data_IF_133110977870
#
_entry.id   IF_133110977870
#
_cell.length_a   1.000
_cell.length_b   1.000
_cell.length_c   1.000
_cell.angle_alpha   90.00
_cell.angle_beta   90.00
_cell.angle_gamma   90.00
#
_symmetry.space_group_name_H-M   'P 1'
#
loop_
_entity.id
_entity.type
_entity.pdbx_description
1 polymer ?
#
# COMPACT_ATOMS: atom_id res chain seq x y z
N UNK A 1 23.84 2.20 -33.62
CA UNK A 1 23.27 2.40 -32.20
C UNK A 1 21.48 2.32 -32.83
N UNK A 2 21.19 1.24 -31.80
CA UNK A 2 19.62 1.05 -32.34
C UNK A 2 18.76 1.22 -31.59
N UNK A 3 18.18 2.02 -31.63
CA UNK A 3 17.50 2.90 -30.88
C UNK A 3 16.25 1.58 -30.17
N UNK A 4 16.49 1.01 -29.60
CA UNK A 4 14.94 0.01 -28.89
C UNK A 4 13.96 0.51 -28.62
N UNK A 5 12.86 0.63 -29.33
CA UNK A 5 11.20 1.30 -29.14
C UNK A 5 10.89 0.51 -27.64
N UNK A 6 10.35 1.50 -26.99
CA UNK A 6 9.37 1.49 -25.99
C UNK A 6 8.20 0.17 -25.64
N UNK A 7 7.70 -0.56 -27.27
CA UNK A 7 6.45 -0.20 -27.86
C UNK A 7 6.77 -2.21 -27.62
N UNK A 8 8.05 -2.53 -27.26
CA UNK A 8 8.24 -3.77 -27.71
C UNK A 8 8.20 -4.78 -26.34
N UNK A 9 8.79 -3.98 -25.51
CA UNK A 9 8.72 -4.56 -24.01
C UNK A 9 7.33 -4.62 -23.05
N UNK A 10 6.39 -3.30 -24.07
CA UNK A 10 5.36 -3.77 -23.09
C UNK A 10 4.04 -4.84 -23.87
N UNK A 11 4.51 -5.39 -25.09
CA UNK A 11 4.21 -6.50 -26.04
C UNK A 11 4.36 -8.09 -25.23
N UNK A 12 6.05 -7.64 -25.02
CA UNK A 12 6.69 -8.93 -24.41
C UNK A 12 6.39 -9.09 -23.03
N UNK A 13 5.79 -8.33 -22.53
CA UNK A 13 4.91 -8.86 -20.79
C UNK A 13 3.31 -9.29 -21.36
N UNK A 14 2.64 -8.63 -21.71
CA UNK A 14 1.90 -9.30 -21.73
C UNK A 14 1.91 -10.43 -22.75
N UNK A 15 2.56 -10.69 -23.68
CA UNK A 15 2.60 -12.15 -24.65
C UNK A 15 3.00 -12.77 -23.35
N UNK A 16 3.64 -12.45 -22.22
CA UNK A 16 4.40 -13.43 -20.87
C UNK A 16 3.49 -13.80 -20.21
N UNK A 17 2.22 -12.66 -19.83
CA UNK A 17 1.40 -13.26 -18.90
C UNK A 17 0.66 -13.86 -19.60
N UNK A 18 -0.20 -14.14 -20.93
CA UNK A 18 -0.66 -14.75 -21.88
C UNK A 18 0.12 -16.07 -21.36
N UNK A 19 1.16 -16.56 -21.77
CA UNK A 19 1.42 -17.97 -21.84
C UNK A 19 1.67 -18.67 -20.66
N UNK A 20 1.58 -17.68 -19.82
CA UNK A 20 1.46 -18.01 -17.78
C UNK A 20 0.39 -18.41 -17.33
N UNK A 21 -0.75 -17.90 -18.07
CA UNK A 21 -1.95 -17.81 -17.45
C UNK A 21 -2.61 -19.43 -17.93
N UNK A 22 -1.77 -19.74 -19.45
CA UNK A 22 -2.41 -21.01 -19.71
C UNK A 22 -1.48 -22.00 -19.09
N UNK A 23 -0.49 -22.34 -18.21
CA UNK A 23 0.33 -23.19 -18.20
C UNK A 23 0.19 -23.37 -16.08
N UNK A 24 -1.20 -22.90 -15.67
CA UNK A 24 -1.45 -23.18 -14.31
C UNK A 24 -0.76 -22.79 -13.37
N UNK A 25 0.05 -21.93 -13.67
CA UNK A 25 1.19 -21.07 -12.68
C UNK A 25 0.11 -20.37 -11.70
N UNK A 26 0.31 -20.42 -10.60
CA UNK A 26 -0.34 -19.37 -9.52
C UNK A 26 0.25 -18.19 -9.91
N UNK A 27 -0.46 -17.06 -10.40
CA UNK A 27 0.54 -15.22 -10.57
C UNK A 27 0.95 -15.43 -9.50
N UNK A 28 2.35 -14.87 -8.83
CA UNK A 28 2.32 -14.34 -7.89
C UNK A 28 2.21 -13.03 -7.30
N UNK A 29 1.13 -12.71 -6.67
CA UNK A 29 1.09 -10.88 -6.99
C UNK A 29 2.44 -10.04 -6.70
N UNK A 30 2.36 -8.75 -7.75
CA UNK A 30 3.37 -7.98 -7.23
C UNK A 30 3.70 -7.61 -5.81
N UNK A 31 2.43 -7.14 -5.17
CA UNK A 31 1.99 -5.75 -4.21
C UNK A 31 1.00 -6.72 -3.58
N UNK A 32 1.37 -7.10 -2.15
CA UNK A 32 0.19 -7.14 -1.61
C UNK A 32 0.10 -5.82 -0.63
N UNK A 33 -1.42 -5.68 -0.70
CA UNK A 33 -2.22 -4.76 0.23
C UNK A 33 -2.52 -5.01 1.14
N UNK A 34 -1.98 -4.32 2.44
CA UNK A 34 -2.72 -4.42 4.15
C UNK A 34 -3.23 -3.52 4.61
N UNK A 35 -4.32 -4.17 4.64
CA UNK A 35 -5.30 -3.17 4.78
C UNK A 35 -5.97 -3.68 6.91
N UNK A 36 -5.65 -2.96 7.92
CA UNK A 36 -6.30 -2.99 8.94
C UNK A 36 -7.74 -2.07 9.16
N UNK A 37 -8.44 -2.60 10.04
CA UNK A 37 -9.78 -2.51 9.74
C UNK A 37 -10.51 -2.40 11.47
N UNK A 38 -11.28 -1.52 12.31
CA UNK A 38 -11.72 -1.85 13.14
C UNK A 38 -12.54 -0.98 12.88
N UNK A 39 -14.27 -1.30 12.89
CA UNK A 39 -15.12 -0.83 12.94
C UNK A 39 -15.00 -0.03 11.78
N UNK A 40 -15.12 -0.44 10.86
CA UNK A 40 -15.18 0.49 9.18
C UNK A 40 -16.09 0.12 8.35
N UNK A 41 -17.46 -0.11 8.63
CA UNK A 41 -18.60 -0.74 8.10
C UNK A 41 -18.73 1.12 7.08
N UNK A 42 -18.57 2.13 7.14
CA UNK A 42 -18.99 3.29 6.69
C UNK A 42 -18.14 3.15 5.43
N UNK A 43 -16.82 3.35 5.53
CA UNK A 43 -15.56 3.82 4.36
C UNK A 43 -14.98 2.85 3.68
N UNK A 44 -14.62 1.11 4.49
CA UNK A 44 -14.36 -0.12 4.15
C UNK A 44 -14.64 -0.52 2.27
N UNK A 45 -15.77 -0.25 2.00
CA UNK A 45 -16.14 -0.50 0.84
C UNK A 45 -15.47 0.04 -0.34
N UNK A 46 -15.21 1.68 -0.58
CA UNK A 46 -14.77 3.04 -0.58
C UNK A 46 -13.35 1.94 -1.05
N UNK A 47 -12.40 2.24 0.07
CA UNK A 47 -10.89 1.74 0.23
C UNK A 47 -10.85 0.55 -0.65
N UNK A 48 -11.52 -0.53 -0.43
CA UNK A 48 -11.36 -2.39 -1.25
C UNK A 48 -11.32 -1.73 -3.09
N UNK A 49 -12.67 -1.10 -3.49
CA UNK A 49 -12.50 -0.56 -4.56
C UNK A 49 -11.50 0.09 -5.14
N UNK A 50 -10.84 1.26 -4.44
CA UNK A 50 -9.84 1.75 -4.89
C UNK A 50 -8.63 1.12 -5.24
N UNK A 51 -8.49 -0.09 -4.19
CA UNK A 51 -6.96 -1.09 -4.50
C UNK A 51 -7.25 -1.93 -5.83
N UNK A 52 -8.56 -2.26 -5.75
CA UNK A 52 -8.74 -3.38 -7.46
C UNK A 52 -8.91 -2.13 -8.26
N UNK A 53 -9.22 -0.98 -8.45
CA UNK A 53 -8.46 -0.05 -9.51
C UNK A 53 -7.04 0.33 -9.81
N UNK A 54 -6.38 -0.18 -9.18
CA UNK A 54 -5.08 -0.27 -9.59
C UNK A 54 -4.07 -1.39 -10.60
N UNK A 55 -5.18 -1.97 -11.47
CA UNK A 55 -4.83 -2.75 -12.67
C UNK A 55 -3.61 -3.38 -12.31
N UNK A 56 -2.77 -3.73 -11.48
CA UNK A 56 -1.76 -4.58 -11.36
C UNK A 56 -2.12 -5.44 -10.75
N UNK A 57 -0.90 -6.68 -10.94
CA UNK A 57 -1.11 -8.44 -9.87
C UNK A 57 -0.83 -8.17 -8.18
N UNK A 58 -1.77 -8.00 -7.54
CA UNK A 58 -1.64 -7.82 -6.30
C UNK A 58 -2.68 -8.80 -5.44
N UNK A 59 -2.87 -8.97 -3.92
CA UNK A 59 -3.27 -9.19 -3.12
C UNK A 59 -3.83 -8.41 -2.44
N UNK A 60 -4.94 -8.47 -1.72
CA UNK A 60 -5.51 -7.44 -0.48
C UNK A 60 -5.93 -8.49 0.70
N UNK A 61 -5.18 -8.14 1.49
CA UNK A 61 -4.96 -8.70 2.98
C UNK A 61 -5.64 -7.72 4.00
N UNK A 62 -6.78 -8.12 4.15
CA UNK A 62 -7.31 -7.31 5.28
C UNK A 62 -7.57 -7.76 6.62
N UNK A 63 -7.48 -7.14 7.41
CA UNK A 63 -6.81 -7.87 8.73
C UNK A 63 -7.78 -6.77 9.73
N UNK A 64 -8.69 -7.44 10.28
CA UNK A 64 -10.41 -7.18 10.90
C UNK A 64 -9.72 -7.28 12.73
N UNK A 65 -10.01 -6.21 13.29
CA UNK A 65 -8.99 -6.04 14.30
C UNK A 65 -9.88 -6.16 15.75
N UNK A 66 -10.82 -7.23 15.35
CA UNK A 66 -12.10 -7.13 15.81
C UNK A 66 -13.19 -6.48 16.09
N UNK A 67 -13.56 -6.18 14.70
CA UNK A 67 -14.57 -5.19 14.36
C UNK A 67 -16.23 -5.74 15.13
N UNK A 68 -17.53 -5.06 15.46
CA UNK A 68 -18.28 -5.39 15.97
C UNK A 68 -19.54 -4.62 15.41
N UNK A 69 -19.21 -4.22 14.31
CA UNK A 69 -19.89 -3.32 13.44
C UNK A 69 -20.58 -4.12 12.17
N UNK A 70 -21.12 -3.50 10.87
CA UNK A 70 -21.22 -4.14 9.76
C UNK A 70 -19.99 -4.22 8.75
N UNK A 71 -18.86 -3.96 9.53
CA UNK A 71 -17.58 -3.60 8.47
C UNK A 71 -17.22 -5.36 7.53
N UNK A 72 -17.30 -6.70 8.46
CA UNK A 72 -17.40 -8.06 7.88
C UNK A 72 -18.61 -8.02 6.73
N UNK A 73 -20.03 -7.80 6.64
CA UNK A 73 -20.41 -7.93 5.90
C UNK A 73 -20.85 -6.76 4.53
N UNK A 74 -20.14 -5.69 4.67
CA UNK A 74 -19.44 -4.56 3.79
C UNK A 74 -18.70 -5.42 2.42
N UNK A 75 -17.84 -6.24 3.18
CA UNK A 75 -16.65 -6.89 2.97
C UNK A 75 -17.05 -8.34 1.72
N UNK A 76 -18.31 -8.71 2.08
CA UNK A 76 -18.82 -10.65 1.11
C UNK A 76 -18.89 -9.91 0.29
N UNK A 77 -18.75 -8.64 -1.00
CA UNK A 77 -18.86 -8.61 -2.63
C UNK A 77 -17.49 -9.37 -3.04
N UNK A 78 -15.96 -9.07 -1.95
CA UNK A 78 -15.14 -9.66 -2.37
C UNK A 78 -14.96 -10.82 -1.93
N UNK A 79 -14.97 -11.54 -1.08
CA UNK A 79 -15.03 -13.01 -0.60
C UNK A 79 -14.65 -14.01 -1.24
N UNK A 80 -15.51 -14.49 -2.59
CA UNK A 80 -14.71 -15.11 -3.54
C UNK A 80 -13.49 -14.74 -4.28
N UNK A 81 -13.30 -13.81 -4.30
CA UNK A 81 -11.94 -13.51 -5.28
C UNK A 81 -10.85 -14.17 -4.49
N UNK A 82 -10.47 -14.73 -5.84
CA UNK A 82 -8.34 -15.44 -5.24
C UNK A 82 -7.71 -14.61 -4.65
N UNK A 83 -7.49 -13.33 -5.05
CA UNK A 83 -6.37 -12.56 -4.59
C UNK A 83 -7.12 -11.95 -3.28
N UNK A 84 -8.12 -12.25 -2.62
CA UNK A 84 -8.71 -11.92 -1.50
C UNK A 84 -8.59 -12.37 -0.36
N UNK A 85 -7.76 -11.35 0.61
CA UNK A 85 -7.05 -12.56 1.76
C UNK A 85 -8.24 -11.90 3.07
N UNK A 86 -8.89 -12.40 3.98
CA UNK A 86 -9.83 -11.85 5.48
C UNK A 86 -9.26 -12.58 6.24
N UNK A 87 -8.79 -11.86 7.88
CA UNK A 87 -7.86 -12.44 8.76
C UNK A 87 -8.93 -11.44 9.59
N UNK A 88 -9.70 -11.84 10.71
CA UNK A 88 -10.18 -11.11 12.08
C UNK A 88 -9.13 -12.18 13.02
N UNK A 89 -8.81 -10.75 13.74
CA UNK A 89 -8.06 -11.04 14.85
C UNK A 89 -8.40 -11.34 16.26
N UNK A 90 -7.89 -12.35 17.01
CA UNK A 90 -8.81 -12.88 18.36
C UNK A 90 -8.91 -11.63 19.49
N UNK A 91 -8.83 -10.80 19.40
CA UNK A 91 -8.25 -9.28 20.20
C UNK A 91 -8.00 -8.37 19.66
N UNK A 92 -8.08 -7.14 19.66
CA UNK A 92 -7.47 -5.91 19.15
C UNK A 92 -6.35 -5.76 19.68
N UNK A 93 -5.00 -6.24 18.30
CA UNK A 93 -3.88 -5.37 18.34
C UNK A 93 -3.54 -4.29 17.72
N UNK A 94 -4.16 -3.39 18.03
CA UNK A 94 -3.96 -2.07 16.98
C UNK A 94 -3.69 -1.81 16.13
N UNK A 95 -3.37 -0.67 15.42
CA UNK A 95 -2.74 -0.76 13.89
C UNK A 95 -1.78 -1.34 13.89
N UNK A 96 -0.58 -1.18 14.27
CA UNK A 96 0.58 -1.72 14.69
C UNK A 96 1.00 -3.21 14.39
N UNK A 97 -0.46 -3.88 15.51
CA UNK A 97 -0.11 -5.56 15.08
C UNK A 97 -1.01 -5.88 14.04
N UNK A 98 -1.84 -5.15 13.64
CA UNK A 98 -3.01 -5.62 12.68
C UNK A 98 -1.96 -5.59 11.21
N UNK A 99 -0.72 -4.28 10.95
CA UNK A 99 -0.01 -4.60 9.59
C UNK A 99 0.95 -5.06 9.74
N UNK A 100 1.69 -5.37 11.00
CA UNK A 100 2.69 -6.79 11.06
C UNK A 100 1.82 -8.00 10.75
N UNK A 101 0.59 -7.96 11.07
CA UNK A 101 0.36 -9.74 10.82
C UNK A 101 -0.09 -9.39 9.48
N UNK A 102 -0.57 -8.56 8.81
CA UNK A 102 -0.65 -8.58 7.15
C UNK A 102 0.83 -9.03 6.73
N UNK A 103 1.88 -8.44 7.01
CA UNK A 103 2.96 -8.51 6.46
C UNK A 103 3.71 -9.68 6.37
N UNK A 104 3.30 -10.63 7.59
CA UNK A 104 3.66 -11.92 7.62
C UNK A 104 3.65 -12.84 6.78
N UNK A 105 2.07 -12.46 6.25
CA UNK A 105 1.46 -13.31 5.54
C UNK A 105 1.62 -12.95 4.35
N UNK A 106 1.64 -12.12 3.75
CA UNK A 106 2.00 -10.91 2.83
C UNK A 106 2.86 -12.21 1.07
N UNK A 107 2.68 -12.20 0.44
CA UNK A 107 3.17 -13.40 -0.60
C UNK A 107 4.35 -12.17 -1.60
N UNK A 108 3.50 -10.91 -1.93
CA UNK A 108 3.89 -9.86 -2.82
C UNK A 108 5.48 -9.71 -2.87
N UNK A 109 6.21 -9.41 -3.76
CA UNK A 109 7.30 -8.48 -3.91
C UNK A 109 7.19 -7.53 -2.68
N UNK A 110 6.34 -6.70 -3.08
CA UNK A 110 6.11 -5.27 -1.90
C UNK A 110 4.71 -5.33 -1.43
N UNK A 111 4.71 -4.63 -0.69
CA UNK A 111 3.58 -4.45 0.44
C UNK A 111 3.88 -2.83 -0.03
N UNK A 112 2.29 -2.52 0.33
CA UNK A 112 1.58 -1.14 0.41
C UNK A 112 0.48 -1.49 1.58
N UNK A 113 0.04 0.04 2.17
CA UNK A 113 -0.27 0.16 3.47
C UNK A 113 -1.53 0.98 2.82
N UNK A 114 -2.63 0.54 3.69
CA UNK A 114 -4.04 1.32 3.39
C UNK A 114 -4.96 1.47 4.29
N UNK A 115 -4.86 2.37 5.16
CA UNK A 115 -6.19 2.60 5.63
C UNK A 115 -7.23 2.66 5.96
N UNK A 116 -8.74 1.71 5.93
CA UNK A 116 -10.07 1.49 5.57
C UNK A 116 -10.79 2.61 5.44
N UNK A 117 -10.39 3.64 5.97
CA UNK A 117 -11.15 5.00 5.78
C UNK A 117 -10.82 6.00 4.73
N UNK A 118 -9.43 5.33 3.96
CA UNK A 118 -8.96 6.15 3.42
C UNK A 118 -8.80 5.47 2.00
N UNK A 119 -8.64 6.17 0.56
CA UNK A 119 -8.71 5.66 -0.72
C UNK A 119 -7.48 5.80 -1.69
N UNK A 120 -7.07 5.24 -2.72
CA UNK A 120 -6.25 5.63 -3.42
C UNK A 120 -6.79 6.32 -5.14
N UNK A 121 -6.28 7.08 -6.02
CA UNK A 121 -6.17 7.51 -6.88
C UNK A 121 -5.82 6.11 -8.17
N UNK A 122 -6.09 5.81 -9.38
CA UNK A 122 -5.52 5.09 -10.24
C UNK A 122 -4.05 5.17 -10.31
N UNK A 123 -3.79 4.00 -11.04
CA UNK A 123 -2.31 4.63 -11.20
C UNK A 123 -1.58 4.45 -10.02
N UNK A 124 -1.70 4.95 -8.78
CA UNK A 124 -0.76 5.11 -7.76
C UNK A 124 0.38 3.58 -7.57
N UNK A 125 -0.09 2.27 -7.53
CA UNK A 125 0.86 1.80 -7.44
C UNK A 125 1.71 1.46 -8.37
N UNK A 126 1.34 1.56 -9.85
CA UNK A 126 2.25 1.36 -11.16
C UNK A 126 3.03 2.79 -10.71
N UNK A 127 2.95 3.83 -10.70
CA UNK A 127 3.54 5.08 -10.46
C UNK A 127 4.58 4.72 -9.02
N UNK A 128 4.56 4.15 -8.39
CA UNK A 128 5.59 3.57 -7.20
C UNK A 128 6.47 2.65 -7.51
N UNK A 129 5.92 1.31 -8.43
CA UNK A 129 6.87 0.50 -8.81
C UNK A 129 7.75 0.90 -9.80
N UNK A 130 7.52 1.87 -10.66
CA UNK A 130 8.35 2.39 -11.90
C UNK A 130 9.45 3.48 -11.06
N UNK A 131 8.75 4.15 -9.91
CA UNK A 131 10.13 5.15 -9.19
C UNK A 131 10.77 3.94 -8.32
N UNK A 132 10.62 3.12 -7.90
CA UNK A 132 11.51 2.13 -6.97
C UNK A 132 12.05 1.36 -8.06
N UNK A 133 12.42 1.11 -9.72
CA UNK A 133 12.43 0.40 -10.20
C UNK A 133 13.42 1.21 -10.71
N UNK A 134 13.66 2.58 -11.07
CA UNK A 134 14.13 3.60 -11.66
C UNK A 134 15.33 4.38 -10.58
N UNK A 135 14.68 4.56 -8.51
CA UNK A 135 15.58 4.72 -7.82
C UNK A 135 16.67 3.79 -7.33
N UNK A 136 16.02 2.57 -7.56
CA UNK A 136 16.68 1.28 -6.79
C UNK A 136 16.47 1.56 -5.13
N UNK A 137 15.24 2.49 -4.73
CA UNK A 137 15.40 2.40 -3.67
C UNK A 137 14.20 1.62 -2.92
N UNK A 138 14.35 1.44 -1.79
CA UNK A 138 13.59 0.19 -1.06
C UNK A 138 12.22 0.49 -0.78
N UNK A 139 11.78 2.16 -0.68
CA UNK A 139 10.42 2.77 0.03
C UNK A 139 9.83 3.96 -1.16
N UNK A 140 8.68 3.67 -1.19
CA UNK A 140 8.01 4.99 -2.09
C UNK A 140 7.04 5.51 -1.48
N UNK A 141 6.59 6.90 -1.15
CA UNK A 141 5.85 7.68 -0.94
C UNK A 141 4.65 8.25 -1.75
N UNK A 142 3.66 8.84 -1.42
CA UNK A 142 3.27 9.61 -2.67
C UNK A 142 2.70 11.25 -1.53
N UNK A 143 2.22 12.37 -2.41
CA UNK A 143 1.28 13.24 -1.87
C UNK A 143 -0.26 13.34 -1.79
N UNK A 144 -0.64 13.91 -0.38
CA UNK A 144 -1.84 13.33 -0.50
C UNK A 144 -2.88 14.53 -0.31
N UNK A 145 -4.52 14.17 -0.47
CA UNK A 145 -5.36 15.05 -0.51
C UNK A 145 -5.81 14.87 0.45
N UNK A 146 -6.70 15.86 1.47
CA UNK A 146 -6.74 16.19 2.92
C UNK A 146 -8.80 15.86 2.22
N UNK A 147 -9.48 14.95 3.21
CA UNK A 147 -10.66 15.02 2.71
C UNK A 147 -11.49 15.02 4.29
N UNK A 148 -12.52 15.72 3.84
CA UNK A 148 -13.71 15.68 4.84
C UNK A 148 -14.50 14.18 5.18
N UNK A 149 -14.79 13.93 6.54
CA UNK A 149 -15.84 12.52 6.69
C UNK A 149 -16.52 12.25 5.26
N UNK A 150 -17.09 13.26 4.60
CA UNK A 150 -18.04 12.82 3.87
C UNK A 150 -17.27 12.21 2.74
N UNK A 151 -16.44 12.27 2.40
CA UNK A 151 -15.24 12.19 1.11
C UNK A 151 -15.49 13.52 0.24
N UNK A 152 -15.52 14.30 0.85
CA UNK A 152 -15.19 15.73 -0.20
C UNK A 152 -14.02 15.85 0.24
N UNK A 153 -13.41 16.88 -0.84
CA UNK A 153 -12.09 17.28 -0.72
C UNK A 153 -12.37 18.90 0.17
N UNK A 154 -11.23 19.06 1.16
CA UNK A 154 -11.14 19.86 2.03
C UNK A 154 -10.15 21.22 1.16
N UNK A 155 -9.94 21.42 0.52
CA UNK A 155 -9.17 22.20 -0.71
C UNK A 155 -7.53 21.97 0.09
N UNK A 156 -7.18 21.04 0.69
CA UNK A 156 -5.93 21.20 1.36
C UNK A 156 -5.24 19.66 0.64
N UNK A 157 -3.99 20.20 -0.05
CA UNK A 157 -3.02 19.15 -0.73
C UNK A 157 -1.65 19.00 0.06
N UNK A 158 -1.43 18.03 0.42
CA UNK A 158 0.10 18.21 1.38
C UNK A 158 0.81 17.29 0.42
N UNK A 159 1.96 18.39 -0.37
CA UNK A 159 2.89 17.53 -0.54
C UNK A 159 3.84 16.33 -0.43
N UNK A 160 4.85 15.88 -0.85
CA UNK A 160 5.76 15.17 -0.74
C UNK A 160 7.28 15.47 -1.64
N UNK A 161 8.25 15.70 -0.88
CA UNK A 161 9.28 15.95 -1.37
C UNK A 161 9.89 14.04 -2.31
N UNK A 162 10.58 14.74 -3.38
CA UNK A 162 10.70 13.35 -4.46
C UNK A 162 12.19 12.69 -3.87
N UNK A 163 12.60 12.99 -2.54
CA UNK A 163 13.95 12.37 -1.58
C UNK A 163 13.65 12.95 -0.91
N UNK A 164 13.69 11.98 0.38
CA UNK A 164 13.54 11.99 1.99
C UNK A 164 14.72 11.17 2.83
N UNK A 165 15.50 12.01 3.00
CA UNK A 165 16.44 11.32 3.89
C UNK A 165 15.80 11.40 5.24
N UNK A 166 17.21 10.82 6.03
CA UNK A 166 16.97 10.89 7.53
C UNK A 166 16.77 12.22 8.73
N UNK A 167 17.52 13.13 7.83
CA UNK A 167 17.31 14.65 8.35
C UNK A 167 16.03 14.94 7.69
N UNK A 168 15.63 14.76 6.61
CA UNK A 168 14.40 15.56 6.59
C UNK A 168 13.51 15.05 6.89
N UNK A 169 13.12 13.43 7.51
CA UNK A 169 12.34 12.71 7.97
C UNK A 169 12.06 13.24 9.26
N UNK A 170 13.58 13.98 10.02
CA UNK A 170 13.85 14.31 11.79
C UNK A 170 12.64 15.41 11.60
N UNK A 171 12.65 16.38 10.93
CA UNK A 171 11.92 17.64 11.00
C UNK A 171 10.61 17.59 11.18
N UNK A 172 9.62 16.77 10.57
CA UNK A 172 8.46 16.01 10.53
C UNK A 172 7.93 15.00 9.59
N UNK A 173 7.31 14.47 10.29
CA UNK A 173 6.58 13.07 9.52
C UNK A 173 6.35 13.16 8.47
N UNK A 174 6.89 13.27 6.68
CA UNK A 174 6.15 13.68 5.75
C UNK A 174 5.32 12.43 4.69
N UNK A 175 6.02 11.24 5.56
CA UNK A 175 5.41 10.06 4.71
C UNK A 175 3.80 9.27 5.67
N UNK A 176 2.92 9.70 5.10
CA UNK A 176 1.95 9.30 5.53
C UNK A 176 1.52 7.64 5.71
N UNK A 177 0.79 6.93 5.80
CA UNK A 177 1.27 5.13 5.95
C UNK A 177 0.64 4.33 5.06
N UNK A 178 -0.56 4.69 4.62
CA UNK A 178 -1.89 4.89 3.14
C UNK A 178 -0.72 5.40 2.28
N UNK A 179 0.17 5.99 2.24
CA UNK A 179 0.86 6.30 0.77
C UNK A 179 1.68 5.38 0.58
N UNK A 180 2.25 4.72 0.82
CA UNK A 180 3.28 4.04 1.24
C UNK A 180 3.44 2.80 0.39
N UNK A 181 4.57 2.55 -0.36
CA UNK A 181 4.98 1.04 -1.21
C UNK A 181 6.21 0.81 -0.93
N UNK A 182 6.99 -0.63 -0.22
CA UNK A 182 8.02 -0.82 0.47
C UNK A 182 8.47 -2.21 0.22
N UNK A 183 9.41 -2.64 -0.20
CA UNK A 183 10.03 -4.00 -0.23
C UNK A 183 9.44 -5.12 0.70
N UNK A 184 8.79 -6.01 0.81
CA UNK A 184 8.21 -6.79 1.87
C UNK A 184 9.22 -7.21 2.36
N UNK A 185 10.07 -7.79 2.03
CA UNK A 185 11.90 -8.05 2.97
C UNK A 185 11.99 -6.85 4.08
N UNK A 186 11.94 -5.73 3.69
CA UNK A 186 12.24 -4.65 4.05
C UNK A 186 11.10 -4.24 5.36
N UNK A 187 9.95 -4.68 5.24
CA UNK A 187 8.86 -4.08 5.85
C UNK A 187 8.94 -5.02 7.10
N UNK A 188 9.47 -6.37 6.60
CA UNK A 188 9.84 -7.42 7.68
C UNK A 188 10.98 -7.49 8.96
N UNK A 189 12.07 -6.96 8.07
CA UNK A 189 13.16 -6.59 8.76
C UNK A 189 12.43 -5.52 10.14
N UNK A 190 11.68 -4.36 9.40
CA UNK A 190 11.18 -3.06 10.46
C UNK A 190 9.88 -3.60 10.49
N UNK A 191 9.25 -4.45 11.62
CA UNK A 191 8.18 -4.33 11.93
C UNK A 191 7.87 -3.19 12.78
N UNK A 192 6.33 -2.75 12.98
CA UNK A 192 5.64 -1.37 13.56
C UNK A 192 5.75 -2.06 14.63
N UNK A 193 6.53 -1.36 15.58
CA UNK A 193 6.00 -1.43 17.39
C UNK A 193 5.27 -0.75 17.30
N UNK A 194 4.66 -1.62 18.92
CA UNK A 194 3.72 -1.04 19.95
C UNK A 194 4.00 0.10 20.31
N UNK A 195 3.89 1.66 20.01
CA UNK A 195 3.89 2.73 20.69
C UNK A 195 2.38 3.13 20.74
N UNK A 196 1.93 4.51 21.93
CA UNK A 196 0.40 5.06 21.73
C UNK A 196 0.09 5.89 20.12
N UNK A 197 1.73 6.11 20.09
CA UNK A 197 1.49 6.91 18.81
C UNK A 197 2.29 6.61 17.79
N UNK A 198 2.32 7.02 16.45
CA UNK A 198 3.49 7.20 15.80
C UNK A 198 4.23 6.31 15.24
N UNK A 199 3.99 4.91 14.99
CA UNK A 199 4.44 3.13 15.09
C UNK A 199 4.88 3.78 13.56
N UNK A 200 4.42 3.91 12.29
CA UNK A 200 4.84 3.89 11.16
C UNK A 200 5.99 5.11 11.36
N UNK A 201 5.80 6.57 11.44
CA UNK A 201 6.99 7.52 11.60
C UNK A 201 8.00 6.51 11.94
N UNK A 202 8.30 5.96 13.44
CA UNK A 202 9.19 5.48 14.13
C UNK A 202 10.24 4.77 12.74
N UNK A 203 9.07 3.30 12.44
CA UNK A 203 9.69 2.73 11.41
C UNK A 203 10.46 2.71 10.15
N UNK A 204 9.37 4.25 9.37
CA UNK A 204 10.01 5.20 8.54
C UNK A 204 11.50 5.70 8.98
N UNK A 205 11.54 6.43 9.71
CA UNK A 205 13.14 6.52 10.23
C UNK A 205 13.81 5.34 10.44
N UNK A 206 13.81 4.71 10.90
CA UNK A 206 14.57 3.10 10.87
C UNK A 206 15.27 2.96 9.18
N UNK A 207 13.80 2.37 8.84
CA UNK A 207 14.27 2.15 7.32
C UNK A 207 14.87 3.08 6.29
N UNK A 208 15.06 4.74 6.67
CA UNK A 208 15.94 5.44 5.80
C UNK A 208 17.07 5.73 6.37
N UNK A 209 17.11 5.52 7.55
CA UNK A 209 18.46 5.58 8.19
C UNK A 209 19.08 4.57 7.69
N UNK A 210 19.04 3.44 7.21
CA UNK A 210 19.72 2.12 6.78
C UNK A 210 19.37 1.91 5.96
N UNK A 211 18.52 2.17 4.52
CA UNK A 211 18.84 2.45 3.43
C UNK A 211 18.89 3.70 2.56
N UNK A 212 18.90 4.92 3.25
CA UNK A 212 19.55 6.43 2.95
C UNK A 212 18.33 7.23 2.52
N UNK A 213 17.58 6.44 1.64
CA UNK A 213 16.21 7.38 1.63
C UNK A 213 15.05 6.75 1.10
N UNK A 214 14.19 7.93 1.50
CA UNK A 214 12.76 7.48 0.73
C UNK A 214 12.72 8.14 -0.52
N UNK A 215 12.17 7.78 -1.62
CA UNK A 215 11.53 8.12 -3.36
C UNK A 215 10.16 8.21 -2.84
N UNK A 216 10.10 9.69 -3.29
CA UNK A 216 8.47 10.82 -2.91
C UNK A 216 8.00 10.89 -4.52
N UNK A 217 6.61 11.07 -4.70
CA UNK A 217 5.80 10.88 -6.00
C UNK A 217 5.19 12.60 -5.44
N UNK A 218 5.55 13.50 -5.82
CA UNK A 218 4.95 14.50 -5.52
C UNK A 218 3.21 15.05 -6.50
N UNK A 219 2.10 13.77 -6.19
CA UNK A 219 1.06 13.78 -6.85
C UNK A 219 0.18 13.02 -5.34
N UNK A 220 -1.10 13.56 -5.87
CA UNK A 220 -2.37 13.62 -4.60
C UNK A 220 -2.77 12.16 -4.74
N UNK A 221 -1.61 11.08 -5.16
CA UNK A 221 -2.23 9.84 -5.26
C UNK A 221 -3.22 8.79 -4.08
N UNK A 222 -3.30 9.69 -2.60
CA UNK A 222 -3.95 9.09 -1.75
C UNK A 222 -4.79 10.29 -1.15
N UNK A 223 -6.24 9.55 -1.13
CA UNK A 223 -7.24 10.90 -0.31
C UNK A 223 -7.19 10.25 1.07
N UNK A 224 -6.95 10.85 1.69
CA UNK A 224 -6.73 10.70 3.25
C UNK A 224 -7.75 11.74 3.82
N UNK A 225 -8.34 10.74 4.73
CA UNK A 225 -9.98 11.60 5.68
C UNK A 225 -9.68 11.62 7.33
#
# INVERSE_FOLDING_TARGET
MELTEPGLRVKNAEKTQQSKRASGEEMRPVVSVIMPVYNGEKYIAQAVQSVYAQNIPLELIVIDDGSVDGTREALIPWENRPDFVYIKNERNLGAAGSRNRGVSVAKGRYVAFLDADDWWEEGKLAAQLAALEMTGDVICSTGRDLMNPDGTFTGKYIPVKSRLDYHELLKHNSINCSSVLILREVALEFPMEHDDSHEDYITWLKVVRKYGHATGINKPYLKYR
#
